data_IF_168821253602
#
_entry.id   IF_168821253602
#
_cell.length_a   1.000
_cell.length_b   1.000
_cell.length_c   1.000
_cell.angle_alpha   90.00
_cell.angle_beta   90.00
_cell.angle_gamma   90.00
#
_symmetry.space_group_name_H-M   'P 1'
#
loop_
_entity.id
_entity.type
_entity.pdbx_description
1 polymer ?
#
# COMPACT_ATOMS: atom_id res chain seq x y z
N UNK A 1 -10.23 -4.79 -12.15
CA UNK A 1 -9.36 -6.01 -12.30
C UNK A 1 -10.81 -6.87 -12.82
N UNK A 2 -10.56 -7.71 -13.92
CA UNK A 2 -11.55 -8.37 -15.08
C UNK A 2 -11.93 -9.72 -13.66
N UNK A 3 -13.09 -9.72 -13.75
CA UNK A 3 -13.99 -10.57 -12.81
C UNK A 3 -13.17 -11.80 -12.89
N UNK A 4 -12.40 -12.30 -13.68
CA UNK A 4 -11.76 -13.83 -13.95
C UNK A 4 -9.89 -13.46 -13.04
N UNK A 5 -9.36 -12.67 -12.84
CA UNK A 5 -8.55 -12.37 -11.55
C UNK A 5 -8.89 -12.58 -9.97
N UNK A 6 -10.02 -11.84 -10.04
CA UNK A 6 -10.73 -11.92 -8.54
C UNK A 6 -10.91 -12.78 -8.37
N UNK A 7 -11.79 -14.15 -9.22
CA UNK A 7 -12.04 -15.39 -9.10
C UNK A 7 -11.00 -16.25 -8.95
N UNK A 8 -9.40 -15.63 -9.52
CA UNK A 8 -8.35 -16.75 -9.14
C UNK A 8 -7.81 -16.70 -8.11
N UNK A 9 -7.67 -15.43 -7.34
CA UNK A 9 -7.28 -14.84 -6.55
C UNK A 9 -7.70 -15.36 -5.14
N UNK A 10 -9.27 -15.21 -4.96
CA UNK A 10 -10.23 -15.90 -4.15
C UNK A 10 -9.69 -17.26 -3.81
N UNK A 11 -9.84 -17.91 -4.53
CA UNK A 11 -9.65 -19.41 -5.21
C UNK A 11 -7.97 -19.94 -4.85
N UNK A 12 -6.73 -18.80 -5.07
CA UNK A 12 -5.91 -19.05 -4.35
C UNK A 12 -6.39 -19.00 -2.94
N UNK A 13 -6.60 -17.69 -1.82
CA UNK A 13 -6.51 -17.53 -0.58
C UNK A 13 -7.31 -18.94 -0.07
N UNK A 14 -8.21 -18.88 -0.74
CA UNK A 14 -9.19 -20.41 -0.23
C UNK A 14 -8.45 -21.34 -0.27
N UNK A 15 -7.34 -21.87 -1.09
CA UNK A 15 -6.10 -22.96 -0.98
C UNK A 15 -5.41 -22.91 0.50
N UNK A 16 -4.59 -21.48 0.16
CA UNK A 16 -4.07 -21.13 1.15
C UNK A 16 -4.44 -21.35 2.59
N UNK A 17 -5.86 -20.87 3.05
CA UNK A 17 -6.31 -21.45 4.10
C UNK A 17 -6.41 -22.46 4.44
N UNK A 18 -6.89 -23.35 3.71
CA UNK A 18 -7.06 -25.10 3.90
C UNK A 18 -5.72 -25.28 3.93
N UNK A 19 -4.62 -25.36 3.15
CA UNK A 19 -3.23 -25.86 3.30
C UNK A 19 -2.88 -25.67 4.63
N UNK A 20 -2.67 -24.33 5.53
CA UNK A 20 -2.49 -24.05 6.37
C UNK A 20 -3.19 -24.22 7.90
N UNK A 21 -4.51 -24.45 7.30
CA UNK A 21 -5.48 -25.18 8.46
C UNK A 21 -5.01 -26.54 8.86
N UNK A 22 -4.88 -27.24 7.84
CA UNK A 22 -4.86 -28.45 7.97
C UNK A 22 -3.34 -28.88 8.17
N UNK A 23 -2.29 -28.03 7.86
CA UNK A 23 -0.70 -27.88 8.49
C UNK A 23 -1.00 -28.24 10.11
N UNK A 24 -2.01 -28.07 10.85
CA UNK A 24 -1.82 -27.99 12.13
C UNK A 24 -2.33 -29.13 12.77
N UNK A 25 -1.72 -29.79 13.73
CA UNK A 25 -2.46 -31.15 14.52
C UNK A 25 -3.96 -30.56 15.15
N UNK A 26 -4.81 -30.91 14.54
CA UNK A 26 -5.85 -30.95 14.65
C UNK A 26 -7.11 -32.19 15.08
N UNK A 27 -7.14 -32.41 16.24
CA UNK A 27 -8.27 -33.79 16.38
C UNK A 27 -9.64 -33.24 15.95
N UNK A 28 -9.70 -33.28 14.72
CA UNK A 28 -10.58 -32.73 13.85
C UNK A 28 -10.83 -33.87 12.11
N UNK A 29 -11.78 -34.31 11.72
CA UNK A 29 -11.64 -34.80 10.47
C UNK A 29 -11.47 -33.76 9.44
N UNK A 30 -10.31 -33.79 8.98
CA UNK A 30 -10.12 -32.67 7.41
C UNK A 30 -11.62 -32.59 6.83
N UNK A 31 -12.76 -33.55 6.39
CA UNK A 31 -14.04 -33.22 5.87
C UNK A 31 -14.51 -31.81 6.05
N UNK A 32 -14.83 -32.52 7.65
CA UNK A 32 -15.46 -30.96 8.16
C UNK A 32 -14.70 -29.53 8.30
N UNK A 33 -13.39 -29.56 8.39
CA UNK A 33 -12.68 -28.22 7.88
C UNK A 33 -12.90 -27.64 6.33
N UNK A 34 -12.84 -28.80 5.77
CA UNK A 34 -13.16 -28.38 4.44
C UNK A 34 -14.23 -27.38 3.49
N UNK A 35 -15.25 -28.27 4.36
CA UNK A 35 -16.93 -27.83 4.45
C UNK A 35 -17.09 -26.54 5.15
N UNK A 36 -16.61 -26.10 6.04
CA UNK A 36 -16.65 -24.58 6.67
C UNK A 36 -16.19 -23.73 6.15
N UNK A 37 -14.44 -24.28 5.61
CA UNK A 37 -14.25 -23.12 4.57
C UNK A 37 -14.88 -22.46 3.44
N UNK A 38 -15.21 -23.80 2.93
CA UNK A 38 -16.15 -23.63 1.46
C UNK A 38 -17.36 -23.08 1.82
N UNK A 39 -18.38 -23.52 2.83
CA UNK A 39 -19.48 -22.60 3.52
C UNK A 39 -19.01 -21.38 3.74
N UNK A 40 -18.01 -20.92 4.43
CA UNK A 40 -17.32 -19.64 4.26
C UNK A 40 -17.04 -18.58 3.39
N UNK A 41 -16.67 -19.23 2.24
CA UNK A 41 -16.08 -18.53 0.58
C UNK A 41 -16.99 -18.40 -0.08
N UNK A 42 -18.61 -19.81 0.39
CA UNK A 42 -19.47 -19.41 -0.59
C UNK A 42 -20.46 -18.27 0.00
N UNK A 43 -20.77 -18.38 1.30
CA UNK A 43 -21.59 -17.09 1.58
C UNK A 43 -21.14 -16.30 2.48
N UNK A 44 -20.05 -15.91 2.01
CA UNK A 44 -18.66 -14.73 2.49
C UNK A 44 -18.56 -14.18 0.77
N UNK A 45 -18.84 -12.45 0.77
CA UNK A 45 -18.34 -12.04 -0.24
C UNK A 45 -17.01 -11.31 0.21
N UNK A 46 -15.69 -12.10 -0.53
CA UNK A 46 -14.97 -11.66 -0.15
C UNK A 46 -14.01 -10.58 -0.96
N UNK A 47 -14.00 -9.14 -1.00
CA UNK A 47 -13.81 -8.04 -1.38
C UNK A 47 -12.35 -7.46 -1.38
N UNK A 48 -11.67 -7.03 -2.44
CA UNK A 48 -10.42 -6.55 -2.91
C UNK A 48 -10.41 -5.08 -3.04
N UNK A 49 -10.41 -4.42 -1.98
CA UNK A 49 -11.26 -2.68 -1.63
C UNK A 49 -9.81 -2.75 -2.20
N UNK A 50 -9.61 -1.28 -2.92
CA UNK A 50 -8.16 -0.49 -3.45
C UNK A 50 -8.42 0.47 -2.37
N UNK A 51 -6.78 0.95 -1.94
CA UNK A 51 -6.18 1.83 -0.97
C UNK A 51 -7.47 2.91 -0.65
N UNK A 52 -7.70 4.10 -2.13
CA UNK A 52 -8.50 4.60 -2.08
C UNK A 52 -9.87 4.87 -1.20
N UNK A 53 -10.95 3.55 -1.49
CA UNK A 53 -12.01 3.07 -1.14
C UNK A 53 -11.37 2.62 0.26
N UNK A 54 -10.75 2.02 1.00
CA UNK A 54 -10.10 1.67 2.07
C UNK A 54 -10.30 2.52 3.20
N UNK A 55 -9.65 3.58 2.72
CA UNK A 55 -9.23 4.65 3.76
C UNK A 55 -9.98 6.41 3.26
N UNK A 56 -11.14 5.50 2.45
CA UNK A 56 -12.21 6.93 2.23
C UNK A 56 -11.29 8.57 1.38
N UNK A 57 -10.29 8.03 0.40
CA UNK A 57 -9.50 9.17 0.21
C UNK A 57 -10.26 10.21 -0.74
N UNK A 58 -9.94 11.65 -0.25
CA UNK A 58 -11.10 12.50 -0.59
C UNK A 58 -9.88 12.99 -1.91
N UNK A 59 -10.12 12.81 -2.81
CA UNK A 59 -10.08 13.78 -4.25
C UNK A 59 -10.11 15.25 -4.17
N UNK A 60 -9.61 15.82 -4.92
CA UNK A 60 -10.47 17.72 -5.73
C UNK A 60 -9.51 17.84 -6.99
N UNK A 61 -9.18 18.91 -7.79
CA UNK A 61 -9.70 19.35 -8.68
C UNK A 61 -7.35 19.20 -8.97
N UNK A 62 -7.23 19.66 -7.46
CA UNK A 62 -5.42 19.73 -7.37
C UNK A 62 -4.79 18.48 -6.19
N UNK A 63 -5.60 18.03 -5.82
CA UNK A 63 -5.26 16.89 -4.98
C UNK A 63 -5.86 15.74 -5.20
N UNK A 64 -4.83 14.88 -6.17
CA UNK A 64 -5.03 13.55 -6.57
C UNK A 64 -4.46 12.23 -5.76
N UNK A 65 -4.95 11.36 -5.18
CA UNK A 65 -4.42 9.94 -5.25
C UNK A 65 -3.70 9.58 -6.00
N UNK A 66 -2.53 9.21 -6.46
CA UNK A 66 -1.98 8.35 -7.37
C UNK A 66 -1.33 7.01 -7.10
N UNK A 67 -1.48 5.82 -7.08
CA UNK A 67 -1.26 4.69 -6.75
C UNK A 67 0.16 4.58 -7.00
N UNK A 68 0.89 4.58 -6.41
CA UNK A 68 2.34 4.74 -6.43
C UNK A 68 2.76 3.11 -6.36
N UNK A 69 3.74 2.92 -6.72
CA UNK A 69 4.26 1.27 -6.64
C UNK A 69 4.84 1.69 -4.73
N UNK A 70 5.08 0.89 -4.26
CA UNK A 70 5.43 0.42 -2.89
C UNK A 70 6.99 0.43 -3.21
N UNK A 71 7.45 -0.08 -4.37
CA UNK A 71 8.74 -0.96 -5.06
C UNK A 71 9.93 0.79 -5.28
N UNK A 72 10.57 1.20 -4.46
CA UNK A 72 11.32 2.21 -4.65
C UNK A 72 11.51 2.23 -5.93
N UNK A 73 11.89 3.15 -7.04
CA UNK A 73 12.47 3.42 -8.07
C UNK A 73 13.56 4.05 -8.74
N UNK A 74 14.81 3.52 -8.58
CA UNK A 74 16.15 4.35 -8.17
C UNK A 74 16.50 5.20 -10.05
N UNK A 75 15.55 5.56 -10.50
CA UNK A 75 15.84 6.65 -12.01
C UNK A 75 14.92 7.86 -11.01
N UNK A 76 13.69 7.64 -9.92
CA UNK A 76 12.91 9.05 -9.44
C UNK A 76 13.68 9.56 -8.18
N UNK A 77 13.15 10.67 -7.62
CA UNK A 77 13.13 11.55 -6.93
C UNK A 77 13.16 10.90 -5.39
N UNK A 78 14.26 10.18 -4.05
CA UNK A 78 13.90 9.74 -3.17
C UNK A 78 13.28 10.47 -2.18
N UNK A 79 12.55 11.94 -2.50
CA UNK A 79 11.77 12.07 -1.87
C UNK A 79 10.17 11.48 -1.61
N UNK A 80 9.92 11.34 -0.19
CA UNK A 80 8.30 11.25 -0.15
C UNK A 80 7.57 12.22 -0.10
N UNK A 81 6.38 11.81 -0.91
CA UNK A 81 5.03 12.97 -0.86
C UNK A 81 3.93 12.37 -0.13
N UNK A 82 3.56 13.65 0.22
CA UNK A 82 2.03 13.12 0.73
C UNK A 82 1.31 12.33 0.10
N UNK A 83 0.34 12.23 -0.71
CA UNK A 83 -0.10 11.16 -2.00
C UNK A 83 -1.16 10.43 -1.19
N UNK A 84 -2.26 12.18 -0.65
CA UNK A 84 -3.68 11.83 0.47
C UNK A 84 -3.65 11.13 1.26
N UNK A 85 -1.96 11.35 2.03
CA UNK A 85 -1.73 10.31 3.53
C UNK A 85 -0.97 8.91 2.85
N UNK A 86 -1.35 8.10 1.91
CA UNK A 86 -0.42 7.22 2.06
C UNK A 86 1.24 6.69 1.67
N UNK A 87 1.38 8.40 1.24
CA UNK A 87 2.89 8.62 1.01
C UNK A 87 3.16 7.85 -0.13
N UNK A 88 4.31 8.35 -0.67
CA UNK A 88 4.64 7.64 -1.67
C UNK A 88 5.99 8.50 -2.73
N UNK A 89 6.73 8.09 -3.16
CA UNK A 89 7.83 8.11 -4.17
C UNK A 89 7.36 9.57 -5.02
N UNK A 90 8.36 10.44 -4.33
CA UNK A 90 7.89 11.83 -5.80
C UNK A 90 8.56 11.27 -7.40
N UNK A 91 7.26 11.60 -8.35
CA UNK A 91 7.31 11.20 -9.78
C UNK A 91 8.14 11.73 -10.77
N UNK A 92 8.70 13.03 -10.18
CA UNK A 92 10.22 13.61 -10.87
C UNK A 92 11.32 12.97 -11.19
N UNK A 93 11.76 12.44 -11.72
CA UNK A 93 13.09 11.64 -12.27
C UNK A 93 14.53 12.63 -11.25
N UNK A 94 15.34 11.85 -10.59
CA UNK A 94 16.77 12.42 -10.30
C UNK A 94 17.80 13.33 -11.11
N UNK A 95 18.11 14.37 -10.53
CA UNK A 95 18.07 15.72 -11.59
C UNK A 95 20.20 14.83 -11.56
N UNK A 96 20.73 15.33 -12.79
CA UNK A 96 22.52 14.78 -12.99
C UNK A 96 22.58 15.64 -11.69
N UNK A 97 22.58 17.07 -11.79
CA UNK A 97 23.59 17.42 -10.18
C UNK A 97 22.70 17.64 -8.94
N UNK A 98 21.84 17.27 -8.72
CA UNK A 98 21.03 17.05 -7.29
C UNK A 98 21.15 15.45 -6.63
N UNK A 99 21.93 14.54 -7.29
CA UNK A 99 22.10 12.89 -6.85
C UNK A 99 20.77 12.97 -6.34
N UNK A 100 20.04 11.92 -5.34
CA UNK A 100 18.91 11.08 -5.27
C UNK A 100 17.69 11.62 -5.41
N UNK A 101 17.56 13.56 -5.64
CA UNK A 101 16.56 14.43 -5.69
C UNK A 101 16.38 14.83 -6.86
N UNK A 102 15.21 15.19 -7.55
CA UNK A 102 14.69 16.47 -8.12
C UNK A 102 15.14 17.58 -8.02
N UNK A 103 15.46 18.65 -8.40
CA UNK A 103 15.87 19.71 -8.18
C UNK A 103 14.88 20.67 -6.95
N UNK A 104 13.62 20.56 -7.00
CA UNK A 104 12.87 21.05 -5.64
C UNK A 104 12.93 20.12 -4.85
N UNK A 105 12.88 19.01 -4.36
CA UNK A 105 13.38 18.57 -3.58
C UNK A 105 14.80 18.48 -3.04
N UNK A 106 15.44 18.70 -3.79
CA UNK A 106 17.14 19.32 -3.26
C UNK A 106 16.69 20.31 -2.41
N UNK A 107 16.53 21.30 -3.12
CA UNK A 107 16.01 22.80 -2.34
C UNK A 107 15.50 22.77 -1.35
N UNK A 108 14.49 21.81 -1.16
CA UNK A 108 13.29 21.83 0.32
C UNK A 108 14.09 21.29 1.12
N UNK A 109 15.34 20.39 1.12
CA UNK A 109 16.16 20.24 2.23
C UNK A 109 16.75 18.74 1.58
N UNK A 110 16.53 17.67 0.33
CA UNK A 110 16.62 16.54 0.23
C UNK A 110 16.23 15.53 1.57
N UNK A 111 17.82 15.07 1.92
CA UNK A 111 17.44 13.99 2.72
C UNK A 111 16.64 14.32 4.05
N UNK A 112 16.61 16.21 4.70
CA UNK A 112 16.44 16.33 5.33
C UNK A 112 14.60 17.13 5.28
N UNK A 113 14.19 16.68 4.26
CA UNK A 113 12.52 16.99 3.89
C UNK A 113 11.92 16.49 4.30
N UNK A 114 11.14 17.23 4.79
CA UNK A 114 9.98 17.37 6.04
C UNK A 114 8.90 16.27 6.02
N UNK A 115 8.77 15.47 4.66
CA UNK A 115 7.87 14.03 5.06
C UNK A 115 8.90 12.99 4.51
N UNK A 116 10.20 13.60 4.67
CA UNK A 116 11.13 12.00 4.64
C UNK A 116 11.61 11.55 3.15
N UNK A 117 12.31 10.58 3.35
CA UNK A 117 12.74 9.75 1.83
C UNK A 117 11.77 8.49 1.99
N UNK A 118 11.66 7.55 0.50
CA UNK A 118 10.56 6.27 0.97
C UNK A 118 11.80 5.66 1.00
N UNK A 119 13.26 5.18 0.99
CA UNK A 119 13.99 4.63 1.57
C UNK A 119 13.83 4.30 3.67
N UNK A 120 13.89 5.59 4.13
CA UNK A 120 13.61 5.32 5.43
C UNK A 120 12.24 5.36 5.77
N UNK A 121 12.07 4.85 6.95
CA UNK A 121 10.53 4.38 7.80
C UNK A 121 9.35 5.67 7.67
N UNK A 122 8.65 5.45 7.47
CA UNK A 122 7.21 6.63 7.95
C UNK A 122 7.47 7.01 8.93
N UNK A 123 7.61 8.23 9.31
CA UNK A 123 7.60 8.80 10.94
C UNK A 123 5.79 8.39 11.25
N UNK A 124 5.49 8.68 12.27
CA UNK A 124 3.96 8.23 12.41
C UNK A 124 3.24 9.91 12.16
N UNK A 125 4.01 10.83 12.61
CA UNK A 125 3.36 12.46 12.62
C UNK A 125 4.70 12.91 11.49
N UNK A 126 4.67 14.16 10.86
CA UNK A 126 5.29 15.04 10.34
C UNK A 126 4.42 16.52 10.28
N UNK A 127 5.58 17.25 10.68
CA UNK A 127 4.56 18.78 10.52
C UNK A 127 5.64 19.51 9.26
N UNK A 128 4.46 19.66 8.43
CA UNK A 128 4.73 20.52 7.23
C UNK A 128 3.92 21.74 7.18
N UNK A 129 4.41 23.29 6.89
CA UNK A 129 3.76 24.06 6.72
C UNK A 129 2.86 24.32 8.28
N UNK A 130 3.03 24.18 9.54
CA UNK A 130 2.89 24.61 10.80
C UNK A 130 1.88 23.69 10.86
N UNK A 131 1.69 22.53 10.08
CA UNK A 131 0.36 21.77 10.20
C UNK A 131 0.92 20.34 10.20
N UNK A 132 0.02 19.67 11.58
CA UNK A 132 0.53 17.66 11.62
C UNK A 132 -0.16 17.57 10.42
N UNK A 133 0.86 16.39 9.63
CA UNK A 133 -0.02 15.55 9.27
C UNK A 133 0.36 13.68 9.32
N UNK A 134 -0.58 13.25 9.29
CA UNK A 134 -0.84 12.00 10.05
C UNK A 134 -0.77 10.89 8.73
N UNK A 135 0.28 9.90 8.57
CA UNK A 135 0.12 9.02 7.64
C UNK A 135 -0.80 8.10 7.45
N UNK A 136 -1.45 7.60 6.75
CA UNK A 136 -2.68 6.19 6.70
C UNK A 136 -1.73 5.08 6.91
N UNK A 137 -1.89 4.27 7.85
CA UNK A 137 -0.63 3.08 8.57
C UNK A 137 -1.53 1.85 7.52
N UNK A 138 -0.67 1.54 6.55
CA UNK A 138 -1.06 0.70 5.50
C UNK A 138 -1.26 -0.82 6.56
#
# INVERSE_FOLDING_TARGET
MEDYYKNLLVNKLKKDVIDEILGIELDCEEVLIKDVINDYFKNNKVDFKDDKERYGIKESKTHKYRPRSNVINNCKCMARVWNEGMGGQCSRNKHKDYGDFCKMHYNLGGYEWNFGTVDKPKERQVIHNGKVHIWLTT
#
